data_IF_656388688199
#
_entry.id   IF_656388688199
#
_cell.length_a   1.000
_cell.length_b   1.000
_cell.length_c   1.000
_cell.angle_alpha   90.00
_cell.angle_beta   90.00
_cell.angle_gamma   90.00
#
_symmetry.space_group_name_H-M   'P 1'
#
loop_
_entity.id
_entity.type
_entity.pdbx_description
1 polymer ?
#
# COMPACT_ATOMS: atom_id res chain seq x y z
N UNK A 1 21.27 29.32 2.19
CA UNK A 1 22.17 29.46 1.70
C UNK A 1 21.53 29.88 -0.18
N UNK A 2 21.94 30.51 -0.79
CA UNK A 2 21.43 31.04 -1.95
C UNK A 2 21.96 29.91 -2.95
N UNK A 3 21.33 28.57 -3.58
CA UNK A 3 22.11 27.84 -4.75
C UNK A 3 22.20 28.98 -5.63
N UNK A 4 23.63 28.98 -5.94
CA UNK A 4 24.27 29.75 -7.53
C UNK A 4 23.41 29.31 -8.48
N UNK A 5 23.28 30.23 -9.65
CA UNK A 5 22.57 30.58 -10.88
C UNK A 5 23.41 28.95 -11.43
N UNK A 6 24.62 28.88 -11.08
CA UNK A 6 25.61 27.73 -11.96
C UNK A 6 24.93 26.64 -11.47
N UNK A 7 24.18 26.10 -11.00
CA UNK A 7 23.52 25.19 -10.86
C UNK A 7 22.33 24.84 -11.76
N UNK A 8 21.33 25.64 -12.21
CA UNK A 8 20.34 25.43 -12.75
C UNK A 8 20.68 25.66 -14.21
N UNK A 9 21.84 25.20 -15.07
CA UNK A 9 22.61 25.63 -16.27
C UNK A 9 23.15 23.92 -16.46
N UNK A 10 23.10 23.01 -15.53
CA UNK A 10 24.12 21.85 -15.55
C UNK A 10 22.58 20.66 -14.82
N UNK A 11 21.45 20.90 -14.87
CA UNK A 11 20.37 19.80 -14.61
C UNK A 11 19.75 19.75 -16.22
N UNK A 12 20.25 18.58 -16.72
CA UNK A 12 19.52 18.05 -17.83
C UNK A 12 18.80 16.63 -17.44
N UNK A 13 17.75 16.19 -18.41
CA UNK A 13 16.82 15.32 -18.64
C UNK A 13 17.07 14.45 -19.84
N UNK A 14 16.24 13.22 -19.28
CA UNK A 14 16.27 12.45 -20.54
C UNK A 14 15.33 11.21 -19.87
N UNK A 15 14.91 10.24 -21.27
CA UNK A 15 14.51 8.76 -20.18
C UNK A 15 14.97 7.70 -19.89
N UNK A 16 14.13 7.82 -18.69
CA UNK A 16 15.04 6.45 -17.64
C UNK A 16 14.81 5.43 -18.21
N UNK A 17 15.33 4.62 -17.31
CA UNK A 17 15.26 2.26 -17.67
C UNK A 17 14.16 2.56 -17.04
N UNK A 18 12.99 2.96 -16.36
CA UNK A 18 11.04 2.83 -16.24
C UNK A 18 10.53 3.05 -17.19
N UNK A 19 10.29 1.80 -18.12
CA UNK A 19 9.68 1.93 -19.70
C UNK A 19 8.28 2.03 -19.40
N UNK A 20 7.61 1.89 -18.09
CA UNK A 20 6.14 1.39 -17.69
C UNK A 20 6.39 1.40 -16.12
N UNK A 21 5.49 2.08 -15.37
CA UNK A 21 5.18 1.80 -14.38
C UNK A 21 3.37 2.26 -13.53
N UNK A 22 2.84 1.27 -12.70
CA UNK A 22 1.45 1.27 -12.86
C UNK A 22 1.13 0.38 -11.34
N UNK A 23 0.62 1.34 -10.37
CA UNK A 23 0.63 0.77 -9.08
C UNK A 23 -0.16 -0.50 -8.85
N UNK A 24 -0.99 -0.84 -10.08
CA UNK A 24 -1.75 -1.99 -9.55
C UNK A 24 -0.53 -3.58 -10.82
N UNK A 25 -1.22 -2.70 -12.29
CA UNK A 25 0.13 -3.65 -12.81
C UNK A 25 1.00 -3.95 -12.76
N UNK A 26 2.05 -3.64 -12.23
CA UNK A 26 3.55 -3.33 -12.32
C UNK A 26 4.18 -2.43 -12.98
N UNK A 27 5.65 -3.12 -12.54
CA UNK A 27 6.69 -2.34 -13.27
C UNK A 27 7.45 -3.16 -14.99
N UNK A 28 7.82 -2.29 -15.76
CA UNK A 28 8.93 -2.71 -17.16
C UNK A 28 10.14 -1.89 -16.77
N UNK A 29 11.42 -2.64 -16.59
CA UNK A 29 12.12 -1.70 -16.56
C UNK A 29 13.44 -2.21 -17.66
N UNK A 30 14.43 -1.63 -17.96
CA UNK A 30 15.13 -1.37 -18.98
C UNK A 30 16.79 -1.38 -18.38
N UNK A 31 17.36 -2.11 -17.80
CA UNK A 31 18.30 -1.54 -17.20
C UNK A 31 19.89 -1.58 -18.38
N UNK A 32 19.49 -1.84 -19.36
CA UNK A 32 20.59 -1.38 -20.42
C UNK A 32 20.71 -0.31 -20.90
N UNK A 33 19.06 0.29 -20.89
CA UNK A 33 19.01 1.90 -20.84
C UNK A 33 19.70 3.12 -20.04
N UNK A 34 20.90 3.50 -20.44
CA UNK A 34 21.10 4.36 -19.70
C UNK A 34 20.76 5.94 -19.93
N UNK A 35 20.60 6.66 -18.88
CA UNK A 35 19.83 8.03 -19.45
C UNK A 35 21.19 9.02 -20.06
N UNK A 36 20.76 9.39 -20.92
CA UNK A 36 21.93 10.66 -21.98
C UNK A 36 21.92 11.73 -21.36
N UNK A 37 21.50 12.42 -20.21
CA UNK A 37 21.14 13.74 -19.59
C UNK A 37 21.31 14.41 -21.20
N UNK A 38 20.48 14.56 -22.04
CA UNK A 38 21.08 15.27 -23.61
C UNK A 38 19.97 16.30 -23.65
N UNK A 39 19.03 16.60 -22.88
CA UNK A 39 17.76 17.45 -22.66
C UNK A 39 18.08 18.69 -21.57
N UNK A 40 17.96 19.97 -21.89
CA UNK A 40 17.89 21.01 -20.86
C UNK A 40 16.96 20.79 -19.74
N UNK A 41 16.89 20.97 -18.76
CA UNK A 41 15.51 21.15 -17.89
C UNK A 41 14.75 22.66 -17.85
N UNK A 42 13.70 22.91 -18.09
CA UNK A 42 12.75 24.59 -18.24
C UNK A 42 12.24 24.82 -17.06
N UNK A 43 13.02 25.97 -16.37
CA UNK A 43 12.21 26.28 -15.00
C UNK A 43 10.84 26.58 -15.07
N UNK A 44 10.09 26.66 -14.26
CA UNK A 44 8.66 26.48 -14.00
C UNK A 44 8.33 27.81 -12.71
N UNK A 45 7.32 28.58 -12.47
CA UNK A 45 7.33 28.97 -11.34
C UNK A 45 6.15 28.34 -10.88
N UNK A 46 6.23 27.35 -9.91
CA UNK A 46 5.38 26.12 -9.39
C UNK A 46 4.78 26.88 -7.97
N UNK A 47 2.99 26.21 -7.26
CA UNK A 47 2.89 26.89 -6.03
C UNK A 47 3.76 25.98 -4.66
N UNK A 48 4.49 26.67 -4.41
CA UNK A 48 5.44 26.27 -2.66
C UNK A 48 4.70 26.22 -1.63
N UNK A 49 3.50 27.18 -1.46
CA UNK A 49 2.86 27.54 -0.29
C UNK A 49 1.92 26.18 0.14
N UNK A 50 1.67 25.36 -1.13
CA UNK A 50 1.05 24.28 -1.18
C UNK A 50 1.84 22.62 -0.56
N UNK A 51 3.21 23.08 -0.23
CA UNK A 51 3.85 22.38 0.25
C UNK A 51 3.77 22.18 2.10
N UNK A 52 3.58 20.60 2.12
CA UNK A 52 3.55 20.60 3.62
C UNK A 52 4.82 19.59 4.12
N UNK A 53 5.11 19.54 5.31
CA UNK A 53 5.88 18.05 5.47
C UNK A 53 5.46 17.14 5.83
N UNK A 54 5.62 15.52 5.24
CA UNK A 54 5.06 14.72 5.70
C UNK A 54 5.15 14.39 7.18
N UNK A 55 3.77 13.70 7.82
CA UNK A 55 3.19 13.86 9.04
C UNK A 55 3.20 12.30 9.72
N UNK A 56 3.17 11.69 8.32
CA UNK A 56 2.87 10.05 8.47
C UNK A 56 3.91 9.20 9.06
N UNK A 57 4.16 8.45 9.46
CA UNK A 57 5.18 7.03 9.23
C UNK A 57 5.38 6.90 7.62
N UNK A 58 6.77 7.25 7.49
CA UNK A 58 7.29 7.16 6.27
C UNK A 58 7.15 5.19 6.30
N UNK A 59 7.00 5.13 4.98
CA UNK A 59 6.65 3.68 4.09
C UNK A 59 8.62 3.01 4.35
N UNK A 60 8.52 2.09 4.77
CA UNK A 60 10.46 1.46 4.37
C UNK A 60 10.20 -0.27 4.23
N UNK A 61 11.35 -0.75 4.35
CA UNK A 61 11.57 -1.87 3.93
C UNK A 61 12.05 -2.45 5.48
N UNK A 62 11.31 -3.27 5.55
CA UNK A 62 11.23 -4.26 7.01
C UNK A 62 11.67 -5.58 6.81
N UNK A 63 10.89 -6.65 6.56
CA UNK A 63 11.75 -8.06 6.92
C UNK A 63 11.79 -8.45 5.37
N UNK A 64 12.86 -9.04 4.98
CA UNK A 64 13.55 -10.10 4.00
C UNK A 64 12.99 -11.30 3.86
N UNK A 65 12.24 -12.05 3.46
CA UNK A 65 12.34 -13.41 3.15
C UNK A 65 12.89 -13.84 2.16
N UNK A 66 13.38 -15.20 2.52
CA UNK A 66 14.29 -15.76 1.44
C UNK A 66 13.05 -17.05 0.70
N UNK A 67 12.86 -17.48 -0.13
CA UNK A 67 12.39 -18.88 -0.42
C UNK A 67 12.24 -19.55 -0.12
N UNK A 68 10.99 -20.59 1.04
CA UNK A 68 10.95 -21.77 1.18
C UNK A 68 11.36 -22.80 0.59
N UNK A 69 10.39 -22.52 -0.75
CA UNK A 69 10.03 -23.89 -1.76
C UNK A 69 10.32 -23.34 -3.28
N UNK A 70 10.79 -24.08 -3.95
CA UNK A 70 10.21 -23.80 -5.51
C UNK A 70 9.98 -25.31 -6.02
N UNK A 71 8.99 -25.15 -6.57
CA UNK A 71 7.67 -26.57 -7.30
C UNK A 71 7.48 -26.17 -8.47
N UNK A 72 6.93 -27.12 -9.15
CA UNK A 72 6.49 -26.94 -10.73
C UNK A 72 4.72 -27.16 -9.89
N UNK A 73 3.93 -26.60 -10.41
CA UNK A 73 2.32 -26.80 -10.58
C UNK A 73 1.66 -28.10 -10.88
N UNK A 74 0.55 -28.15 -11.26
CA UNK A 74 0.17 -29.57 -11.99
C UNK A 74 -0.29 -28.53 -13.57
N UNK A 75 -0.26 -27.46 -13.53
CA UNK A 75 -0.21 -27.16 -15.28
C UNK A 75 1.10 -26.56 -15.65
N UNK A 76 2.13 -26.90 -14.80
CA UNK A 76 4.02 -26.77 -15.40
C UNK A 76 4.05 -25.53 -15.26
N UNK A 77 3.36 -24.51 -14.17
CA UNK A 77 3.75 -23.39 -13.96
C UNK A 77 5.27 -23.92 -12.25
N UNK A 78 6.51 -23.11 -12.57
CA UNK A 78 7.38 -22.90 -11.89
C UNK A 78 6.99 -21.63 -10.74
N UNK A 79 7.00 -22.23 -9.57
CA UNK A 79 6.20 -21.14 -8.18
C UNK A 79 6.91 -20.91 -7.21
N UNK A 80 7.78 -20.37 -7.39
CA UNK A 80 8.07 -20.07 -5.50
C UNK A 80 7.47 -19.45 -4.51
N UNK A 81 7.52 -20.36 -3.06
CA UNK A 81 6.79 -19.82 -2.41
C UNK A 81 7.58 -18.92 -0.80
N UNK A 82 7.36 -18.41 -0.57
CA UNK A 82 8.11 -17.08 0.52
C UNK A 82 7.62 -17.85 1.77
N UNK A 83 6.51 -18.62 1.69
CA UNK A 83 6.10 -19.29 3.50
C UNK A 83 5.22 -17.95 3.53
N UNK A 84 4.80 -16.93 3.74
CA UNK A 84 4.46 -16.04 4.40
C UNK A 84 3.94 -15.24 3.28
N UNK A 85 2.16 -14.61 3.80
CA UNK A 85 1.64 -13.59 2.92
C UNK A 85 1.91 -12.23 3.22
N UNK A 86 2.03 -11.46 2.06
CA UNK A 86 2.90 -10.11 2.38
C UNK A 86 2.68 -9.29 1.64
N UNK A 87 2.88 -7.49 1.77
CA UNK A 87 2.63 -6.20 1.66
C UNK A 87 4.24 -5.95 0.77
N UNK A 88 4.86 -5.79 -0.22
CA UNK A 88 5.83 -5.23 -0.80
C UNK A 88 6.51 -5.90 -2.44
N UNK A 89 7.42 -6.47 -2.26
CA UNK A 89 8.13 -6.45 -3.72
C UNK A 89 9.21 -7.46 -3.69
N UNK A 90 9.94 -8.00 -4.78
CA UNK A 90 10.44 -9.37 -4.49
C UNK A 90 12.72 -8.02 -5.29
N UNK A 91 13.44 -8.59 -4.69
CA UNK A 91 14.38 -8.60 -5.07
C UNK A 91 14.54 -9.31 -5.88
N UNK A 92 15.42 -9.08 -7.28
CA UNK A 92 15.70 -10.17 -8.09
C UNK A 92 17.54 -9.71 -8.30
N UNK A 93 17.83 -11.18 -8.09
CA UNK A 93 19.54 -11.32 -8.42
C UNK A 93 20.11 -12.17 -9.01
N UNK A 94 20.42 -11.63 -10.41
CA UNK A 94 21.06 -12.38 -11.79
C UNK A 94 22.22 -12.53 -12.16
N UNK A 95 22.58 -13.42 -12.59
CA UNK A 95 24.09 -13.12 -13.85
C UNK A 95 23.32 -13.42 -15.17
N UNK A 96 23.17 -12.37 -16.55
CA UNK A 96 22.50 -12.57 -17.53
C UNK A 96 23.25 -11.21 -18.89
N UNK A 97 22.85 -11.77 -20.09
CA UNK A 97 22.99 -10.74 -21.01
C UNK A 97 21.97 -9.75 -21.41
N UNK A 98 22.41 -8.69 -21.76
CA UNK A 98 21.69 -7.61 -22.05
C UNK A 98 20.92 -8.34 -23.37
N UNK A 99 20.05 -7.99 -22.77
CA UNK A 99 18.51 -8.14 -23.69
C UNK A 99 17.91 -9.67 -22.67
N UNK A 100 18.24 -10.17 -22.29
CA UNK A 100 17.70 -11.34 -21.61
C UNK A 100 16.30 -10.92 -20.53
N UNK A 101 15.44 -11.47 -20.38
CA UNK A 101 14.32 -10.80 -19.55
C UNK A 101 14.09 -12.02 -18.19
N UNK A 102 14.01 -11.24 -17.17
CA UNK A 102 12.89 -11.76 -15.92
C UNK A 102 11.97 -11.24 -15.97
N UNK A 103 10.85 -12.15 -15.86
CA UNK A 103 9.18 -11.60 -16.32
C UNK A 103 8.37 -12.75 -15.05
N UNK A 104 7.78 -11.87 -14.01
CA UNK A 104 6.95 -12.82 -13.07
C UNK A 104 5.88 -12.08 -12.70
N UNK A 105 4.97 -13.18 -11.93
CA UNK A 105 3.45 -12.71 -12.05
C UNK A 105 3.61 -13.49 -10.40
N UNK A 106 2.73 -12.38 -9.51
CA UNK A 106 2.44 -12.61 -8.19
C UNK A 106 1.08 -13.30 -7.73
N UNK A 107 1.02 -13.87 -6.85
CA UNK A 107 -0.17 -14.07 -5.93
C UNK A 107 -0.38 -14.28 -4.73
N UNK A 108 -1.11 -14.71 -3.86
CA UNK A 108 -1.38 -14.61 -2.51
C UNK A 108 -1.82 -16.30 -2.13
N UNK A 109 -2.73 -16.91 -3.34
CA UNK A 109 -3.00 -18.10 -2.57
C UNK A 109 -3.32 -18.98 -4.17
N UNK A 110 -2.57 -20.48 -4.39
CA UNK A 110 -3.22 -21.31 -4.83
C UNK A 110 -4.17 -21.60 -5.20
N UNK A 111 -5.05 -21.95 -6.28
CA UNK A 111 -6.35 -22.94 -6.51
C UNK A 111 -6.29 -23.85 -5.81
N UNK A 112 -7.67 -24.59 -5.57
CA UNK A 112 -7.98 -26.25 -4.80
C UNK A 112 -6.92 -27.46 -5.32
N UNK A 113 -7.13 -26.99 -6.62
CA UNK A 113 -5.81 -28.12 -7.23
C UNK A 113 -3.81 -27.86 -7.08
N UNK A 114 -4.01 -26.78 -6.73
CA UNK A 114 -2.74 -26.40 -6.36
C UNK A 114 -1.94 -25.85 -7.97
N UNK A 115 -2.54 -24.90 -8.44
CA UNK A 115 -1.93 -24.25 -9.63
C UNK A 115 -2.25 -22.97 -8.89
N UNK A 116 -1.33 -21.74 -9.76
CA UNK A 116 -1.04 -20.37 -9.73
C UNK A 116 -2.74 -19.70 -9.95
N UNK A 117 -2.88 -19.02 -8.60
CA UNK A 117 -4.35 -18.46 -9.10
C UNK A 117 -4.42 -16.92 -8.63
N UNK A 118 -4.75 -16.04 -9.76
CA UNK A 118 -4.53 -14.09 -9.76
C UNK A 118 -6.55 -14.03 -9.62
N UNK A 119 -7.27 -14.59 -9.96
CA UNK A 119 -8.86 -14.37 -10.31
C UNK A 119 -9.32 -12.99 -9.09
N UNK A 120 -8.45 -13.68 -7.90
CA UNK A 120 -8.51 -12.64 -6.61
C UNK A 120 -7.82 -11.06 -6.85
N UNK A 121 -7.56 -11.20 -8.27
CA UNK A 121 -6.37 -9.84 -8.47
C UNK A 121 -7.18 -9.25 -9.30
N UNK A 122 -8.69 -9.88 -9.58
CA UNK A 122 -9.54 -8.63 -10.24
C UNK A 122 -8.79 -7.89 -12.07
N UNK A 123 -8.89 -6.75 -11.81
CA UNK A 123 -8.15 -6.13 -13.18
C UNK A 123 -6.30 -5.84 -12.77
N UNK A 124 -5.96 -6.06 -11.46
CA UNK A 124 -4.44 -5.93 -10.91
C UNK A 124 -3.77 -7.25 -11.83
N UNK A 125 -2.94 -6.70 -12.78
CA UNK A 125 -1.93 -7.57 -13.63
C UNK A 125 -0.69 -7.78 -12.61
N UNK A 126 -0.42 -7.39 -11.43
CA UNK A 126 0.73 -7.67 -10.51
C UNK A 126 1.76 -8.67 -10.99
N UNK A 127 2.61 -7.74 -12.04
CA UNK A 127 3.68 -8.38 -12.83
C UNK A 127 4.88 -7.19 -12.44
N UNK A 128 5.92 -8.33 -12.88
CA UNK A 128 7.26 -7.09 -13.82
C UNK A 128 8.02 -7.78 -14.48
N UNK A 129 8.45 -6.72 -15.39
CA UNK A 129 9.39 -7.40 -16.16
C UNK A 129 10.93 -6.75 -16.66
N UNK A 130 12.02 -7.21 -15.98
CA UNK A 130 12.61 -6.49 -15.96
C UNK A 130 13.93 -7.31 -17.21
N UNK A 131 13.97 -6.20 -17.96
CA UNK A 131 15.34 -6.49 -19.23
C UNK A 131 16.95 -6.37 -19.01
N UNK A 132 17.65 -7.31 -18.81
CA UNK A 132 18.75 -7.62 -18.85
C UNK A 132 19.75 -6.54 -19.04
N UNK A 133 20.73 -6.05 -18.44
CA UNK A 133 22.08 -6.16 -19.03
C UNK A 133 22.89 -7.05 -18.75
N UNK A 134 24.29 -6.67 -19.50
CA UNK A 134 25.37 -7.66 -19.20
C UNK A 134 25.93 -8.16 -17.90
N UNK A 135 26.03 -9.10 -17.19
CA UNK A 135 26.92 -9.34 -15.65
C UNK A 135 25.47 -9.64 -14.64
N UNK A 136 26.51 -9.70 -13.31
CA UNK A 136 25.80 -9.54 -12.34
C UNK A 136 24.64 -8.30 -11.53
N UNK A 137 23.62 -8.44 -11.36
CA UNK A 137 22.61 -7.37 -11.25
C UNK A 137 21.76 -7.71 -10.04
N UNK A 138 21.46 -6.94 -9.41
CA UNK A 138 20.46 -6.89 -8.20
C UNK A 138 19.35 -5.44 -8.92
N UNK A 139 18.03 -5.98 -8.79
CA UNK A 139 17.17 -5.01 -8.95
C UNK A 139 15.79 -5.05 -8.17
N UNK A 140 15.16 -4.40 -7.78
CA UNK A 140 13.36 -4.23 -7.29
C UNK A 140 12.80 -3.41 -8.11
N UNK A 141 11.41 -3.63 -8.62
CA UNK A 141 10.48 -2.56 -8.76
C UNK A 141 11.16 -1.11 -7.51
N UNK A 142 10.53 -0.03 -8.22
CA UNK A 142 10.24 1.15 -7.04
C UNK A 142 9.07 2.01 -6.82
N UNK A 143 8.55 1.96 -8.08
CA UNK A 143 7.10 2.90 -8.04
C UNK A 143 5.64 1.87 -7.87
N UNK A 144 6.09 0.63 -7.77
CA UNK A 144 4.96 -0.41 -7.15
C UNK A 144 5.04 -0.96 -6.37
N UNK A 145 4.24 -1.99 -6.02
CA UNK A 145 3.98 -2.79 -4.79
C UNK A 145 2.86 -4.34 -4.68
N UNK A 146 2.84 -4.95 -3.73
CA UNK A 146 2.03 -6.55 -4.57
C UNK A 146 2.02 -6.97 -2.90
N UNK A 147 0.90 -7.55 -2.98
CA UNK A 147 0.27 -8.26 -1.82
C UNK A 147 0.63 -9.61 -2.61
N UNK A 148 1.27 -10.49 -2.10
CA UNK A 148 1.34 -11.78 -2.28
C UNK A 148 2.00 -12.52 -1.01
N UNK A 149 2.60 -13.95 -1.71
CA UNK A 149 3.20 -15.12 -0.93
C UNK A 149 3.58 -16.29 -2.22
N UNK A 150 3.50 -16.10 -2.77
CA UNK A 150 4.25 -16.85 -3.73
C UNK A 150 4.32 -15.88 -5.62
N UNK A 151 5.53 -16.36 -6.04
CA UNK A 151 5.35 -15.34 -7.24
C UNK A 151 6.00 -17.12 -8.67
N UNK A 152 5.25 -16.47 -9.70
CA UNK A 152 5.56 -17.58 -10.82
C UNK A 152 6.25 -17.03 -11.45
N UNK A 153 7.75 -17.57 -12.06
CA UNK A 153 8.56 -17.51 -13.31
C UNK A 153 7.50 -17.51 -14.55
N UNK A 154 7.59 -16.41 -15.31
CA UNK A 154 7.35 -16.79 -16.57
C UNK A 154 8.51 -16.92 -17.61
N UNK A 155 9.46 -16.00 -17.21
CA UNK A 155 10.68 -15.70 -18.11
C UNK A 155 11.66 -15.79 -17.40
N UNK A 156 13.22 -16.33 -17.55
CA UNK A 156 13.84 -16.23 -16.80
C UNK A 156 15.27 -16.38 -17.65
N UNK A 157 16.28 -15.51 -17.98
CA UNK A 157 17.98 -16.26 -18.42
C UNK A 157 18.51 -17.21 -18.42
N UNK A 158 18.56 -18.03 -19.28
CA UNK A 158 19.11 -19.61 -19.50
C UNK A 158 17.90 -20.75 -19.86
N UNK A 159 16.60 -19.60 -19.36
CA UNK A 159 15.41 -20.48 -18.99
C UNK A 159 15.32 -21.19 -17.80
N UNK A 160 13.92 -21.66 -17.75
CA UNK A 160 13.13 -21.89 -16.37
C UNK A 160 13.80 -22.51 -15.07
N UNK A 161 14.77 -23.96 -15.59
CA UNK A 161 15.38 -24.50 -15.34
C UNK A 161 16.47 -23.95 -14.69
N UNK A 162 17.16 -23.20 -14.74
CA UNK A 162 18.04 -22.05 -14.45
C UNK A 162 17.77 -21.26 -12.64
N UNK A 163 16.26 -21.44 -12.80
CA UNK A 163 16.01 -20.47 -11.60
C UNK A 163 16.49 -21.52 -10.13
N UNK A 164 16.66 -20.32 -9.24
CA UNK A 164 17.08 -20.73 -8.14
C UNK A 164 16.71 -19.92 -7.02
N UNK A 165 16.37 -20.60 -5.54
CA UNK A 165 15.42 -20.12 -4.85
C UNK A 165 16.74 -18.56 -3.97
N UNK A 166 17.72 -18.81 -4.32
CA UNK A 166 18.75 -17.13 -4.23
C UNK A 166 18.75 -16.34 -5.37
N UNK A 167 17.97 -16.64 -5.91
CA UNK A 167 17.93 -15.43 -7.44
C UNK A 167 16.71 -14.63 -6.50
N UNK A 168 15.84 -15.16 -5.70
CA UNK A 168 14.92 -14.34 -5.37
C UNK A 168 14.99 -13.83 -3.65
N UNK A 169 14.56 -12.64 -3.27
CA UNK A 169 13.93 -12.26 -2.08
C UNK A 169 12.89 -11.59 -1.95
N UNK A 170 11.78 -12.15 -1.09
CA UNK A 170 10.85 -11.41 -0.69
C UNK A 170 11.03 -9.82 0.05
N UNK A 171 10.82 -8.64 0.10
CA UNK A 171 11.02 -7.47 0.92
C UNK A 171 9.56 -7.05 1.10
N UNK A 172 9.56 -7.14 2.27
CA UNK A 172 7.50 -6.49 3.00
C UNK A 172 8.24 -5.31 3.30
N UNK A 173 6.85 -4.12 2.87
CA UNK A 173 6.84 -2.74 2.78
C UNK A 173 6.50 -2.65 3.44
N UNK A 174 5.80 -1.61 4.48
CA UNK A 174 5.35 -1.04 5.35
C UNK A 174 5.58 0.60 5.98
N UNK A 175 4.56 1.05 6.57
CA UNK A 175 4.60 2.19 7.28
C UNK A 175 5.54 1.61 8.71
N UNK A 176 6.55 2.68 8.63
CA UNK A 176 7.42 2.14 9.93
C UNK A 176 6.76 2.26 11.27
N UNK A 177 5.96 1.76 11.78
CA UNK A 177 5.09 1.72 12.98
C UNK A 177 5.79 0.62 14.06
N UNK A 178 6.32 1.55 15.46
CA UNK A 178 6.94 0.44 16.36
C UNK A 178 5.83 -0.46 17.27
N UNK A 179 6.00 -1.99 16.79
CA UNK A 179 5.35 -2.26 17.61
C UNK A 179 5.41 -2.29 19.10
N UNK A 180 4.14 -2.68 19.68
CA UNK A 180 4.03 -2.25 20.80
C UNK A 180 3.01 -3.72 21.26
N UNK A 181 2.12 -4.26 20.90
CA UNK A 181 1.48 -5.13 21.41
C UNK A 181 1.83 -6.73 21.67
N UNK A 182 1.72 -7.51 22.00
CA UNK A 182 2.71 -8.79 22.05
C UNK A 182 1.49 -9.95 22.35
N UNK A 183 1.35 -10.77 22.22
CA UNK A 183 0.57 -12.18 22.93
C UNK A 183 0.99 -13.41 22.37
N UNK A 184 1.20 -14.36 23.44
CA UNK A 184 1.59 -15.55 23.49
C UNK A 184 0.82 -16.44 24.84
N UNK A 185 0.32 -17.51 23.83
CA UNK A 185 -1.13 -18.29 24.17
C UNK A 185 -0.37 -19.67 24.31
N UNK A 186 -0.73 -20.66 25.27
CA UNK A 186 -0.42 -22.29 25.18
C UNK A 186 -1.25 -22.53 24.07
N UNK A 187 -2.29 -22.23 23.27
CA UNK A 187 -3.10 -22.18 22.48
C UNK A 187 -2.28 -21.61 21.17
N UNK A 188 -1.97 -22.69 19.75
CA UNK A 188 -1.26 -22.40 18.81
C UNK A 188 -1.87 -21.53 17.96
N UNK A 189 -3.39 -22.07 17.42
CA UNK A 189 -4.08 -21.00 16.99
C UNK A 189 -4.57 -19.99 16.97
N UNK A 190 -5.03 -19.60 18.24
CA UNK A 190 -4.72 -18.62 19.14
C UNK A 190 -3.42 -17.73 18.35
N UNK A 191 -2.59 -17.92 18.91
CA UNK A 191 -0.81 -17.51 18.36
C UNK A 191 -0.81 -17.29 17.23
N UNK A 192 -1.52 -18.39 16.17
CA UNK A 192 -1.07 -18.21 14.92
C UNK A 192 -2.49 -16.92 14.55
N UNK A 193 -3.55 -17.13 14.51
CA UNK A 193 -4.60 -16.19 14.72
C UNK A 193 -4.43 -14.48 14.82
N UNK A 194 -3.74 -14.02 16.17
CA UNK A 194 -2.57 -12.84 16.22
C UNK A 194 -1.78 -12.74 15.27
N UNK A 195 -0.60 -13.72 14.95
CA UNK A 195 -0.43 -13.17 13.54
C UNK A 195 -0.43 -13.02 12.37
N UNK A 196 -1.34 -13.53 12.00
CA UNK A 196 -2.05 -13.20 10.64
C UNK A 196 -2.75 -11.94 10.79
N UNK A 197 -2.78 -11.69 12.10
CA UNK A 197 -3.48 -9.91 12.22
C UNK A 197 -2.22 -9.37 11.96
N UNK A 198 -1.13 -9.22 12.80
CA UNK A 198 0.00 -8.50 12.68
C UNK A 198 0.12 -8.52 10.80
N UNK A 199 0.08 -9.14 10.55
CA UNK A 199 0.87 -9.59 8.97
C UNK A 199 -0.25 -8.89 8.50
N UNK A 200 -1.94 -8.91 8.66
CA UNK A 200 -3.24 -8.58 7.88
C UNK A 200 -2.38 -6.22 8.02
N UNK A 201 -2.60 -6.36 8.97
CA UNK A 201 -2.40 -5.06 9.49
C UNK A 201 -1.07 -4.42 9.06
N UNK A 202 0.15 -4.93 8.82
CA UNK A 202 1.37 -4.61 8.14
C UNK A 202 1.22 -4.71 6.49
N UNK A 203 0.54 -5.72 5.95
CA UNK A 203 0.08 -5.40 4.57
C UNK A 203 -0.79 -3.91 4.16
N UNK A 204 -1.87 -4.08 5.14
CA UNK A 204 -2.86 -3.38 4.58
C UNK A 204 -2.36 -1.51 5.50
N UNK A 205 -1.57 -1.27 5.84
CA UNK A 205 -1.20 0.36 6.43
C UNK A 205 0.44 0.33 5.84
N UNK A 206 0.52 0.88 4.54
CA UNK A 206 1.09 1.63 3.83
C UNK A 206 0.68 3.39 3.55
N UNK A 207 0.97 4.31 4.23
CA UNK A 207 0.72 5.40 4.73
C UNK A 207 -0.57 5.69 4.71
N UNK A 208 -1.40 4.93 4.41
CA UNK A 208 -2.99 5.15 4.50
C UNK A 208 -3.20 3.96 5.00
N UNK A 209 -4.64 3.62 5.87
CA UNK A 209 -5.06 2.02 6.05
C UNK A 209 -6.04 1.73 4.92
N UNK A 210 -5.88 0.74 4.27
CA UNK A 210 -6.09 0.31 2.91
C UNK A 210 -7.13 -0.88 3.16
N UNK A 211 -7.78 -0.94 2.87
CA UNK A 211 -8.79 -2.54 2.58
C UNK A 211 -8.17 -3.77 2.03
N UNK A 212 -7.33 -3.53 1.24
CA UNK A 212 -6.44 -4.63 0.50
C UNK A 212 -5.29 -4.15 0.27
N UNK A 213 -4.35 -5.55 -0.28
CA UNK A 213 -3.03 -5.51 -0.54
C UNK A 213 -2.59 -5.68 -2.48
N UNK A 214 -3.66 -6.08 -2.75
CA UNK A 214 -3.39 -7.46 -4.01
C UNK A 214 -4.10 -6.74 -5.02
N UNK A 215 -5.17 -6.20 -5.29
CA UNK A 215 -6.35 -6.19 -6.02
C UNK A 215 -5.86 -4.48 -6.68
N UNK A 216 -7.57 -4.20 -7.56
CA UNK A 216 -7.37 -3.15 -8.69
C UNK A 216 -8.21 -2.20 -7.21
N UNK A 217 -7.98 -1.97 -5.81
CA UNK A 217 -8.86 -1.27 -5.24
C UNK A 217 -7.71 -0.82 -4.32
N UNK A 218 -7.11 -1.50 -2.94
CA UNK A 218 -6.35 -0.69 -1.92
C UNK A 218 -6.18 0.78 -1.91
N UNK A 219 -6.99 0.96 -1.62
CA UNK A 219 -8.00 2.78 -0.56
C UNK A 219 -7.96 2.63 0.53
N UNK A 220 -8.13 3.70 1.04
CA UNK A 220 -8.50 3.92 2.51
C UNK A 220 -9.92 4.05 2.77
N UNK A 221 -10.51 2.81 3.02
CA UNK A 221 -11.61 2.67 3.51
C UNK A 221 -12.27 2.93 4.79
N UNK A 222 -13.01 4.17 4.87
CA UNK A 222 -13.09 4.33 6.13
C UNK A 222 -13.71 3.63 6.75
N UNK A 223 -14.74 2.71 6.87
CA UNK A 223 -15.65 1.72 7.44
C UNK A 223 -14.41 0.98 7.87
N UNK A 224 -13.85 -0.05 7.34
CA UNK A 224 -12.55 -0.85 7.56
C UNK A 224 -11.55 -0.07 8.22
N UNK A 225 -11.09 1.30 8.43
CA UNK A 225 -10.42 1.78 9.26
C UNK A 225 -10.85 2.07 10.99
N UNK A 226 -12.04 2.85 10.71
CA UNK A 226 -12.95 2.67 11.78
C UNK A 226 -13.20 1.16 12.70
N UNK A 227 -13.66 0.12 11.89
CA UNK A 227 -13.68 -1.33 13.08
C UNK A 227 -12.32 -1.79 13.52
N UNK A 228 -11.21 -1.13 12.58
CA UNK A 228 -10.26 -1.91 13.14
C UNK A 228 -8.64 -1.03 13.92
N UNK A 229 -9.23 -0.06 14.20
CA UNK A 229 -8.45 1.30 14.67
C UNK A 229 -8.05 0.98 15.65
N UNK A 230 -9.03 0.29 17.16
CA UNK A 230 -8.49 0.22 17.98
C UNK A 230 -7.47 -1.31 18.26
N UNK A 231 -7.46 -2.32 17.42
CA UNK A 231 -6.66 -3.16 17.07
C UNK A 231 -5.41 -2.76 16.94
N UNK A 232 -5.43 -1.74 15.72
CA UNK A 232 -4.57 -1.30 15.16
C UNK A 232 -3.17 -0.59 16.06
N UNK A 233 -3.79 0.09 17.43
CA UNK A 233 -3.53 1.03 18.36
C UNK A 233 -2.96 0.33 19.01
N UNK A 234 -3.43 -1.60 19.87
CA UNK A 234 -3.25 -2.19 20.57
C UNK A 234 -1.55 -2.95 20.24
N UNK A 235 -1.30 -3.32 19.02
CA UNK A 235 -0.52 -3.59 17.83
C UNK A 235 0.44 -2.99 17.79
N UNK A 236 0.68 -1.52 17.49
CA UNK A 236 1.47 -0.77 17.40
C UNK A 236 1.14 0.92 17.57
N UNK A 237 2.40 1.41 18.20
CA UNK A 237 2.64 2.72 18.26
C UNK A 237 1.98 3.23 16.81
N UNK A 238 0.24 3.56 16.76
CA UNK A 238 -0.48 3.72 15.59
C UNK A 238 -0.60 5.60 15.08
N UNK A 239 -0.40 6.06 16.54
CA UNK A 239 -1.01 7.68 16.98
C UNK A 239 -0.66 8.39 15.62
N UNK A 240 0.88 8.38 15.00
CA UNK A 240 1.10 9.58 13.84
C UNK A 240 0.76 8.94 12.56
N UNK A 241 0.85 7.62 12.46
CA UNK A 241 -0.24 7.34 11.31
C UNK A 241 -1.56 7.47 11.56
N UNK A 242 -2.37 7.10 12.35
CA UNK A 242 -3.91 7.96 12.41
C UNK A 242 -3.86 9.37 12.47
N UNK A 243 -2.69 9.97 13.31
CA UNK A 243 -3.15 11.22 12.77
C UNK A 243 -3.22 12.32 11.78
N UNK A 244 -1.68 11.57 10.60
CA UNK A 244 -1.89 12.18 9.74
C UNK A 244 -2.99 11.64 8.66
N UNK A 245 -3.42 10.46 8.67
CA UNK A 245 -4.71 10.17 8.11
C UNK A 245 -5.87 10.86 8.25
N UNK A 246 -5.74 10.84 9.75
CA UNK A 246 -7.31 12.14 9.74
C UNK A 246 -7.01 12.85 9.52
N UNK A 247 -5.89 14.13 9.25
CA UNK A 247 -5.91 15.22 8.44
C UNK A 247 -6.69 15.17 7.36
N UNK A 248 -6.31 14.05 6.52
CA UNK A 248 -6.31 13.76 5.55
C UNK A 248 -7.96 13.71 4.90
N UNK A 249 -8.50 13.01 6.09
CA UNK A 249 -10.00 12.84 6.21
C UNK A 249 -10.38 14.43 6.25
N UNK A 250 -10.15 15.06 7.64
CA UNK A 250 -10.30 16.39 7.64
C UNK A 250 -10.86 17.33 6.51
N UNK A 251 -9.52 17.63 5.26
CA UNK A 251 -9.14 18.11 4.49
C UNK A 251 -9.78 17.80 3.33
N UNK A 252 -10.82 16.32 3.48
CA UNK A 252 -11.25 15.39 2.00
C UNK A 252 -12.59 15.76 2.35
N UNK A 253 -13.00 15.99 4.07
CA UNK A 253 -14.57 16.48 4.09
C UNK A 253 -15.07 17.39 3.32
N UNK A 254 -16.39 17.33 3.08
CA UNK A 254 -17.31 17.88 2.17
C UNK A 254 -17.68 19.16 3.13
N UNK A 255 -18.49 20.25 2.42
CA UNK A 255 -18.47 21.36 3.26
C UNK A 255 -20.10 21.02 3.89
N UNK A 256 -20.99 20.37 3.67
CA UNK A 256 -21.80 20.13 3.87
C UNK A 256 -21.79 18.94 5.84
N UNK A 257 -20.66 18.47 5.45
CA UNK A 257 -19.97 17.62 6.85
C UNK A 257 -20.34 16.06 6.47
N UNK A 258 -20.17 16.12 4.55
CA UNK A 258 -20.24 14.42 4.39
C UNK A 258 -18.87 14.00 4.75
N UNK A 259 -18.65 12.51 4.86
CA UNK A 259 -17.18 12.65 4.81
C UNK A 259 -17.23 10.91 3.76
N UNK A 260 -16.56 10.92 3.05
CA UNK A 260 -15.99 9.64 1.63
C UNK A 260 -15.69 8.79 2.23
N UNK A 261 -16.36 7.59 1.77
CA UNK A 261 -16.20 6.02 1.48
C UNK A 261 -14.66 5.72 1.85
N UNK A 262 -13.65 6.41 1.03
CA UNK A 262 -12.49 6.38 1.28
C UNK A 262 -11.76 7.41 1.43
N UNK A 263 -10.32 7.58 2.08
CA UNK A 263 -9.90 8.88 1.68
C UNK A 263 -8.25 8.70 1.66
N UNK A 264 -7.44 9.24 1.01
CA UNK A 264 -8.49 10.21 0.06
C UNK A 264 -9.78 10.03 -0.89
N UNK A 265 -10.63 10.84 -0.97
CA UNK A 265 -11.98 10.90 -1.59
C UNK A 265 -11.66 10.68 -2.91
N UNK A 266 -11.35 9.17 -3.50
CA UNK A 266 -11.35 8.93 -4.81
C UNK A 266 -12.26 8.99 -5.31
N UNK A 267 -13.48 8.46 -5.23
CA UNK A 267 -14.89 7.94 -5.43
C UNK A 267 -15.72 9.02 -5.47
N UNK A 268 -15.69 9.80 -4.76
CA UNK A 268 -16.59 10.90 -4.88
C UNK A 268 -18.05 10.63 -5.05
N UNK A 269 -18.46 9.52 -4.03
CA UNK A 269 -19.89 8.80 -4.09
C UNK A 269 -20.54 10.29 -3.21
N UNK A 270 -21.92 10.48 -4.12
CA UNK A 270 -22.86 11.31 -3.72
C UNK A 270 -24.17 11.10 -2.62
N UNK A 271 -23.38 10.06 -1.96
CA UNK A 271 -24.04 9.52 -0.72
C UNK A 271 -23.66 9.08 0.16
N UNK A 272 -23.55 9.71 1.74
CA UNK A 272 -22.81 9.27 2.94
C UNK A 272 -23.19 7.74 3.21
N UNK A 273 -22.40 7.04 3.93
CA UNK A 273 -22.90 5.41 4.69
C UNK A 273 -22.05 6.16 5.70
N UNK A 274 -22.96 5.55 7.30
CA UNK A 274 -23.01 6.21 8.65
C UNK A 274 -21.46 5.10 8.96
N UNK A 275 -22.08 3.63 8.73
CA UNK A 275 -21.26 2.60 9.26
C UNK A 275 -19.64 3.23 8.47
N UNK A 276 -19.07 4.11 7.46
CA UNK A 276 -17.54 4.59 6.97
C UNK A 276 -17.63 6.16 7.34
N UNK A 277 -18.23 6.98 7.09
CA UNK A 277 -18.55 8.52 7.73
C UNK A 277 -18.05 8.34 9.18
N UNK A 278 -18.34 7.43 9.71
CA UNK A 278 -18.24 7.42 11.40
C UNK A 278 -16.77 7.63 11.93
N UNK A 279 -16.06 6.98 10.84
CA UNK A 279 -14.55 7.13 11.27
C UNK A 279 -14.41 8.70 11.31
N UNK A 280 -14.73 9.68 11.13
CA UNK A 280 -14.14 11.35 11.53
C UNK A 280 -14.69 11.20 12.71
N UNK A 281 -15.46 10.53 13.65
CA UNK A 281 -15.92 10.51 15.07
C UNK A 281 -15.08 9.48 15.84
N UNK A 282 -15.37 8.24 15.63
CA UNK A 282 -14.78 6.89 15.90
C UNK A 282 -13.46 7.07 16.36
N UNK A 283 -12.33 6.98 15.17
CA UNK A 283 -11.04 7.09 15.25
C UNK A 283 -10.01 7.88 16.07
N UNK A 284 -10.61 9.61 15.70
CA UNK A 284 -9.81 10.14 16.85
C UNK A 284 -10.28 10.10 17.95
N UNK A 285 -11.48 9.92 18.30
CA UNK A 285 -12.07 9.19 19.78
C UNK A 285 -10.82 7.73 20.33
N UNK A 286 -10.70 6.57 19.58
CA UNK A 286 -9.85 5.18 20.03
C UNK A 286 -8.90 5.68 19.84
N UNK A 287 -8.17 6.99 19.30
CA UNK A 287 -6.81 6.95 19.50
C UNK A 287 -6.24 7.81 20.11
N UNK A 288 -7.46 8.78 20.47
CA UNK A 288 -6.62 9.27 22.19
C UNK A 288 -6.97 8.19 23.10
N UNK A 289 -7.89 7.54 23.47
CA UNK A 289 -8.15 6.19 24.32
C UNK A 289 -7.12 5.47 24.25
N UNK A 290 -6.29 5.33 23.42
CA UNK A 290 -5.08 4.39 23.28
C UNK A 290 -3.56 5.18 23.85
N UNK A 291 -4.00 6.14 23.43
CA UNK A 291 -2.50 6.76 23.75
C UNK A 291 -2.18 8.45 24.33
N UNK A 292 -3.49 8.70 25.04
CA UNK A 292 -4.43 9.68 25.91
C UNK A 292 -3.79 11.41 25.52
N UNK A 293 -3.30 11.20 24.14
CA UNK A 293 -3.10 12.48 23.31
C UNK A 293 -4.31 13.55 22.68
N UNK A 294 -4.64 14.43 23.89
CA UNK A 294 -6.02 15.59 23.21
C UNK A 294 -5.93 16.36 22.63
N UNK A 295 -4.92 16.32 21.71
CA UNK A 295 -4.03 17.30 20.84
C UNK A 295 -5.27 16.36 19.33
N UNK A 296 -4.69 15.72 19.52
CA UNK A 296 -5.94 14.68 18.26
C UNK A 296 -7.35 15.25 18.05
N UNK A 297 -7.80 14.93 19.39
CA UNK A 297 -9.00 15.70 19.50
C UNK A 297 -9.54 16.78 19.57
N UNK A 298 -8.60 18.02 19.62
CA UNK A 298 -8.58 19.14 19.35
C UNK A 298 -8.68 19.31 17.80
N UNK A 299 -7.89 18.98 17.19
CA UNK A 299 -7.52 19.15 15.56
C UNK A 299 -8.49 18.19 14.85
N UNK A 300 -9.32 17.28 14.97
CA UNK A 300 -10.62 16.31 14.69
C UNK A 300 -11.91 17.47 15.14
N UNK A 301 -12.32 18.20 16.04
CA UNK A 301 -12.62 18.29 16.77
C UNK A 301 -14.23 19.38 15.90
N UNK A 302 -13.42 19.51 14.61
CA UNK A 302 -14.65 20.66 13.99
C UNK A 302 -15.05 19.55 12.93
N UNK A 303 -14.12 18.99 12.12
CA UNK A 303 -14.51 17.50 11.57
C UNK A 303 -15.16 16.45 11.84
N UNK A 304 -15.42 15.81 13.38
CA UNK A 304 -16.16 15.65 14.11
C UNK A 304 -17.35 16.02 14.12
N UNK A 305 -17.44 17.52 14.46
CA UNK A 305 -18.79 17.91 14.71
C UNK A 305 -19.71 17.87 13.34
N UNK A 306 -19.26 18.26 12.33
CA UNK A 306 -19.37 18.36 10.84
C UNK A 306 -20.30 16.98 10.60
N UNK A 307 -19.58 16.24 10.73
CA UNK A 307 -20.30 14.53 10.60
C UNK A 307 -21.51 14.41 11.07
N UNK A 308 -21.39 15.18 12.28
CA UNK A 308 -22.22 14.48 13.39
C UNK A 308 -23.49 15.25 12.82
N UNK A 309 -23.22 16.62 13.02
CA UNK A 309 -24.39 17.57 12.15
C UNK A 309 -24.90 17.78 11.12
N UNK A 310 -24.54 16.77 10.12
CA UNK A 310 -24.66 16.24 8.63
C UNK A 310 -25.90 14.98 9.13
N UNK A 311 -24.97 14.17 10.08
CA UNK A 311 -26.29 12.80 10.21
C UNK A 311 -27.63 13.51 10.90
N UNK A 312 -27.20 14.21 11.97
CA UNK A 312 -28.43 14.54 12.42
C UNK A 312 -29.07 15.31 11.39
N UNK A 313 -29.62 15.93 10.50
CA UNK A 313 -29.74 16.71 9.10
C UNK A 313 -30.27 15.95 8.27
N UNK A 314 -29.77 14.56 8.38
CA UNK A 314 -30.86 13.63 7.55
C UNK A 314 -31.30 12.90 8.37
N UNK A 315 -31.85 12.64 9.47
CA UNK A 315 -32.80 11.97 10.91
C UNK A 315 -33.78 12.89 10.55
N UNK A 316 -33.50 14.36 10.81
CA UNK A 316 -34.93 15.19 10.70
C UNK A 316 -35.40 15.18 9.47
N UNK A 317 -34.92 15.22 8.23
CA UNK A 317 -35.81 15.14 7.10
C UNK A 317 -36.49 13.72 7.27
N UNK A 318 -36.10 12.49 7.38
CA UNK A 318 -36.74 11.72 7.24
C UNK A 318 -37.87 11.17 8.42
N UNK A 319 -37.91 11.82 9.86
CA UNK A 319 -38.84 11.17 10.65
C UNK A 319 -40.25 11.97 10.60
N UNK A 320 -40.26 12.77 10.28
CA UNK A 320 -41.73 13.77 9.98
C UNK A 320 -42.81 12.63 8.51
N UNK A 321 -41.89 12.08 8.04
CA UNK A 321 -42.44 11.26 7.12
C UNK A 321 -42.98 9.80 7.85
N UNK A 322 -42.12 9.34 8.79
CA UNK A 322 -42.31 8.18 9.31
C UNK A 322 -43.34 8.26 10.18
N UNK A 323 -43.97 9.12 10.92
CA UNK A 323 -44.94 9.35 11.77
C UNK A 323 -46.78 9.56 11.66
N UNK A 324 -46.59 9.55 10.26
CA UNK A 324 -47.58 10.15 9.19
C UNK A 324 -48.47 8.29 8.62
N UNK A 325 -47.50 7.62 9.19
CA UNK A 325 -48.13 6.26 8.84
C UNK A 325 -48.49 5.59 10.06
N UNK A 326 -48.72 5.93 11.20
CA UNK A 326 -49.18 4.99 12.37
C UNK A 326 -50.02 5.75 13.03
#
# INVERSE_FOLDING_TARGET
>A
PSRGLGDVYKRQVSDGPVRFSEIYDGEIYDSAKTPLLDQSVTMFDGPTDTLILQQGEEVREQERLAVKKVFVTPNGETVLDFGQNMTGYVELFVNAKAGDCVDLSFAEVMDKEGNFYTENYRGAKAQYHYICKDGVQTWHPSLTFYGFRYIRINDFPGGIDCVKAENFTAIAVHSNMKRTGFLSSSNTLLNQLFSNIIWGQKGNFLDVPTDCPQRDERLGWTGDAQVFVRTACLNYDAEKFFTKWLADLASDQHDDGYVGHVIPDLLQNPQASSAWGDAAAICPWQVYLAFGNKQILKNQYQSMKKWIDYILSLIHISEPTRRSYI
#
